data_IF_188828371010
#
_entry.id   IF_188828371010
#
_cell.length_a   1.000
_cell.length_b   1.000
_cell.length_c   1.000
_cell.angle_alpha   90.00
_cell.angle_beta   90.00
_cell.angle_gamma   90.00
#
_symmetry.space_group_name_H-M   'P 1'
#
loop_
_entity.id
_entity.type
_entity.pdbx_description
1 polymer ?
#
# COMPACT_ATOMS: atom_id res chain seq x y z
N UNK A 1 43.54 -44.34 -9.97
CA UNK A 1 42.43 -44.25 -9.34
C UNK A 1 41.90 -43.13 -8.53
N UNK A 2 41.81 -42.32 -9.06
CA UNK A 2 40.90 -41.18 -8.46
C UNK A 2 39.62 -40.94 -8.89
N UNK A 3 38.70 -40.92 -8.01
CA UNK A 3 37.54 -40.75 -8.01
C UNK A 3 37.14 -39.45 -7.65
N UNK A 4 36.70 -38.61 -8.35
CA UNK A 4 36.16 -37.49 -8.37
C UNK A 4 34.99 -36.71 -7.89
N UNK A 5 34.52 -36.80 -6.54
CA UNK A 5 33.52 -36.80 -6.10
C UNK A 5 33.05 -35.15 -6.66
N UNK A 6 32.16 -35.19 -7.34
CA UNK A 6 31.26 -33.87 -7.23
C UNK A 6 30.32 -33.44 -6.24
N UNK A 7 30.96 -32.76 -5.58
CA UNK A 7 30.26 -31.88 -4.91
C UNK A 7 29.40 -30.92 -5.48
N UNK A 8 27.37 -31.47 -5.95
CA UNK A 8 26.78 -30.42 -6.05
C UNK A 8 26.23 -29.51 -4.93
N UNK A 9 26.74 -28.27 -5.49
CA UNK A 9 26.15 -27.52 -4.39
C UNK A 9 24.60 -26.98 -5.00
N UNK A 10 23.80 -27.71 -4.49
CA UNK A 10 22.34 -27.35 -4.47
C UNK A 10 22.14 -25.88 -3.70
N UNK A 11 22.14 -24.71 -4.85
CA UNK A 11 21.66 -23.63 -4.12
C UNK A 11 20.05 -23.73 -3.93
N UNK A 12 20.04 -23.88 -2.83
CA UNK A 12 18.60 -24.14 -1.77
C UNK A 12 18.55 -22.55 -1.77
N UNK A 13 17.44 -22.56 -2.99
CA UNK A 13 16.25 -21.55 -3.37
C UNK A 13 16.11 -21.35 -1.37
N UNK A 14 16.31 -20.14 -1.16
CA UNK A 14 15.79 -19.63 0.55
C UNK A 14 14.22 -19.59 0.15
N UNK A 15 13.32 -20.20 0.42
CA UNK A 15 12.19 -20.72 0.43
C UNK A 15 12.11 -18.81 1.67
N UNK A 16 11.59 -17.91 1.34
CA UNK A 16 11.50 -16.63 2.48
C UNK A 16 10.40 -17.65 3.32
N UNK A 17 10.70 -17.90 4.46
CA UNK A 17 9.84 -18.77 5.60
C UNK A 17 8.77 -17.13 5.85
N UNK A 18 7.92 -16.87 5.00
CA UNK A 18 6.37 -16.24 5.50
C UNK A 18 6.87 -16.32 7.30
N UNK A 19 7.35 -15.46 8.04
CA UNK A 19 7.77 -15.16 9.53
C UNK A 19 5.94 -15.89 10.43
N UNK A 20 6.50 -15.97 11.42
CA UNK A 20 5.02 -16.32 12.19
C UNK A 20 4.25 -14.86 11.97
N UNK A 21 2.58 -15.20 11.71
CA UNK A 21 1.81 -14.47 11.50
C UNK A 21 2.10 -13.44 12.01
N UNK A 22 1.86 -12.20 11.62
CA UNK A 22 2.86 -10.87 12.29
C UNK A 22 1.20 -10.68 13.87
N UNK A 23 1.80 -10.26 14.97
CA UNK A 23 0.86 -10.20 15.82
C UNK A 23 0.65 -9.37 15.55
N UNK A 24 -0.66 -8.73 14.71
CA UNK A 24 -1.31 -7.67 14.96
C UNK A 24 -1.66 -6.59 15.62
N UNK A 25 -1.97 -7.53 17.25
CA UNK A 25 -2.15 -6.73 18.08
C UNK A 25 -1.06 -5.82 18.79
N UNK A 26 -0.10 -5.95 18.67
CA UNK A 26 1.10 -5.03 19.06
C UNK A 26 1.99 -4.15 17.74
N UNK A 27 1.19 -4.05 16.91
CA UNK A 27 2.03 -3.53 15.59
C UNK A 27 2.09 -4.33 14.62
N UNK A 28 3.21 -3.60 13.35
CA UNK A 28 3.57 -4.38 12.24
C UNK A 28 5.16 -4.67 12.20
N UNK A 29 5.34 -5.72 11.27
CA UNK A 29 6.83 -6.22 11.32
C UNK A 29 7.96 -5.60 12.36
N UNK A 30 7.55 -5.61 13.78
CA UNK A 30 8.05 -5.47 14.86
C UNK A 30 8.04 -4.27 15.47
N UNK A 31 7.17 -2.93 14.21
CA UNK A 31 6.61 -1.58 14.48
C UNK A 31 5.76 -1.19 15.62
N UNK A 32 5.62 -1.95 17.18
CA UNK A 32 4.33 -1.14 18.18
C UNK A 32 3.49 -0.10 17.61
N UNK A 33 2.31 -0.48 17.71
CA UNK A 33 1.30 0.64 17.63
C UNK A 33 2.06 1.80 18.69
N UNK A 34 1.62 3.15 18.40
CA UNK A 34 1.63 3.71 19.66
C UNK A 34 3.68 4.14 19.63
N UNK A 35 4.29 3.97 19.04
CA UNK A 35 5.75 4.34 18.92
C UNK A 35 5.85 5.55 18.20
N UNK A 36 6.29 6.51 18.92
CA UNK A 36 6.94 7.36 18.43
C UNK A 36 7.59 7.69 17.22
N UNK A 37 7.38 8.51 16.11
CA UNK A 37 8.52 8.82 15.24
C UNK A 37 9.68 8.97 15.10
N UNK A 38 10.66 9.04 16.00
CA UNK A 38 11.95 9.03 16.33
C UNK A 38 12.48 7.34 16.09
N UNK A 39 11.75 6.31 16.43
CA UNK A 39 12.27 4.89 16.92
C UNK A 39 12.05 4.25 15.16
N UNK A 40 12.93 4.35 14.24
CA UNK A 40 13.17 3.88 12.72
C UNK A 40 13.03 2.18 12.63
N UNK A 41 12.30 1.82 11.83
CA UNK A 41 12.53 0.21 11.91
C UNK A 41 13.77 -0.33 11.27
N UNK A 42 14.47 -1.04 11.26
CA UNK A 42 15.14 -1.44 10.93
C UNK A 42 15.35 -2.89 9.73
N UNK A 43 14.08 -2.65 9.01
CA UNK A 43 14.17 -3.45 7.58
C UNK A 43 14.72 -3.94 6.59
N UNK A 44 15.75 -5.15 6.67
CA UNK A 44 16.40 -5.47 5.89
C UNK A 44 15.78 -5.59 4.68
N UNK A 45 16.35 -5.55 3.50
CA UNK A 45 15.93 -5.37 1.76
C UNK A 45 15.35 -4.10 1.73
N UNK A 46 14.79 -2.69 2.49
CA UNK A 46 14.47 -1.95 2.48
C UNK A 46 15.40 -0.56 2.00
N UNK A 47 14.79 0.14 1.43
CA UNK A 47 16.26 1.46 1.07
C UNK A 47 16.06 2.45 2.67
N UNK A 48 16.57 3.35 2.92
CA UNK A 48 16.94 4.45 3.89
C UNK A 48 15.67 4.96 4.32
N UNK A 49 15.36 4.91 5.17
CA UNK A 49 13.96 6.01 5.36
C UNK A 49 13.93 7.44 4.75
N UNK A 50 13.11 7.86 4.47
CA UNK A 50 12.86 9.14 3.82
C UNK A 50 12.02 9.72 4.68
N UNK A 51 12.20 10.72 6.05
CA UNK A 51 10.89 11.52 5.89
C UNK A 51 9.75 12.32 4.80
N UNK A 52 8.13 12.03 5.04
CA UNK A 52 7.75 13.00 4.16
C UNK A 52 6.22 13.09 4.83
N UNK A 53 5.45 13.84 4.48
CA UNK A 53 4.25 14.72 4.89
C UNK A 53 4.28 15.07 5.89
N UNK A 54 5.25 16.75 5.95
CA UNK A 54 5.79 16.95 7.18
C UNK A 54 6.55 16.64 8.32
N UNK A 55 7.03 15.52 7.73
CA UNK A 55 7.33 14.46 9.18
C UNK A 55 6.58 13.86 9.48
N UNK A 56 5.18 13.27 9.22
CA UNK A 56 4.44 12.73 9.79
C UNK A 56 4.30 11.46 9.48
N UNK A 57 4.98 10.75 8.42
CA UNK A 57 5.22 9.53 7.94
C UNK A 57 7.01 9.20 7.51
N UNK A 58 7.08 8.12 7.47
CA UNK A 58 8.49 7.47 6.91
C UNK A 58 8.40 6.56 5.73
N UNK A 59 9.05 6.88 4.35
CA UNK A 59 9.20 6.15 3.70
C UNK A 59 10.14 5.11 2.90
N UNK A 60 9.83 4.14 2.82
CA UNK A 60 10.57 3.15 2.68
C UNK A 60 10.60 2.77 1.04
N UNK A 61 11.27 2.55 0.51
CA UNK A 61 11.21 1.62 -1.33
C UNK A 61 11.78 0.28 -1.19
N UNK A 62 11.46 -1.30 -2.15
CA UNK A 62 12.23 -1.98 -1.97
C UNK A 62 10.99 -3.20 -2.40
N UNK A 63 11.25 -4.38 -2.06
CA UNK A 63 10.70 -5.76 -2.66
C UNK A 63 10.08 -6.34 -1.45
N UNK A 64 8.59 -7.00 -1.61
CA UNK A 64 8.07 -7.85 -0.98
C UNK A 64 7.88 -9.37 -1.94
N UNK A 65 8.39 -10.06 -1.48
CA UNK A 65 8.96 -11.18 -2.64
C UNK A 65 9.58 -10.83 -3.89
N UNK A 66 8.67 -10.60 -5.00
CA UNK A 66 8.97 -10.55 -6.51
C UNK A 66 8.72 -9.08 -6.51
N UNK A 67 7.67 -8.90 -5.80
CA UNK A 67 6.82 -6.97 -5.83
C UNK A 67 7.41 -5.91 -5.12
N UNK A 68 7.97 -4.44 -6.70
CA UNK A 68 8.45 -3.49 -6.00
C UNK A 68 7.53 -3.03 -5.07
N UNK A 69 8.06 -2.21 -4.19
CA UNK A 69 6.89 -1.32 -3.72
C UNK A 69 7.10 -0.13 -2.64
N UNK A 70 6.74 0.41 -2.40
CA UNK A 70 7.16 1.74 -1.31
C UNK A 70 6.14 1.47 -0.12
N UNK A 71 6.54 1.40 0.93
CA UNK A 71 6.09 1.25 2.27
C UNK A 71 6.03 3.03 3.27
N UNK A 72 4.75 3.26 3.35
CA UNK A 72 4.89 4.56 4.08
C UNK A 72 4.53 4.14 5.74
N UNK A 73 5.17 4.15 6.49
CA UNK A 73 4.58 4.76 8.05
C UNK A 73 4.39 5.39 8.51
N UNK A 74 3.05 5.62 9.18
CA UNK A 74 2.13 6.99 9.43
C UNK A 74 1.89 6.79 10.55
N UNK A 75 2.61 8.26 11.23
CA UNK A 75 2.30 8.41 12.50
C UNK A 75 1.31 9.86 12.62
N UNK A 76 0.64 9.62 13.99
CA UNK A 76 -0.53 10.64 14.76
C UNK A 76 0.15 11.10 15.92
N UNK A 77 -0.27 12.32 16.40
CA UNK A 77 0.22 12.30 17.83
C UNK A 77 0.65 11.68 18.38
N UNK A 78 -0.20 10.15 18.74
CA UNK A 78 -0.65 8.69 19.58
C UNK A 78 0.80 7.72 18.96
N UNK A 79 1.26 8.65 18.06
CA UNK A 79 2.83 7.62 17.49
C UNK A 79 2.25 7.00 15.79
N UNK A 80 3.01 5.52 16.21
CA UNK A 80 2.69 5.06 14.82
C UNK A 80 1.03 4.04 14.91
N UNK A 81 0.71 4.50 13.99
CA UNK A 81 -0.84 4.06 13.76
C UNK A 81 -1.15 3.59 12.49
N UNK A 82 -0.45 3.77 11.37
CA UNK A 82 -0.67 2.98 9.88
C UNK A 82 0.89 2.84 9.36
N UNK A 83 0.20 1.45 8.42
CA UNK A 83 1.37 1.62 7.48
C UNK A 83 0.54 1.02 5.91
N UNK A 84 0.87 1.79 5.32
CA UNK A 84 0.62 1.65 3.34
C UNK A 84 1.79 1.04 2.56
N UNK A 85 1.09 0.05 1.99
CA UNK A 85 2.40 -0.55 0.66
C UNK A 85 1.38 -0.40 -0.58
N UNK A 86 2.25 0.49 -1.00
CA UNK A 86 1.74 0.61 -2.50
C UNK A 86 2.89 -0.21 -3.69
N UNK A 87 2.19 -1.14 -4.39
CA UNK A 87 2.62 -1.64 -5.37
C UNK A 87 3.03 -1.04 -6.44
N UNK A 88 4.25 -1.11 -7.14
CA UNK A 88 4.64 -0.77 -8.49
C UNK A 88 3.60 -1.73 -9.69
N UNK A 89 2.98 -0.84 -10.58
CA UNK A 89 2.16 -1.73 -11.18
C UNK A 89 2.91 -1.43 -12.76
N UNK A 90 2.75 -2.26 -13.50
CA UNK A 90 3.24 -1.77 -14.67
C UNK A 90 2.12 -0.90 -15.55
N UNK A 91 1.98 -0.08 -16.04
CA UNK A 91 1.29 0.76 -16.33
C UNK A 91 0.55 0.61 -17.77
N UNK A 92 0.95 -0.17 -18.45
CA UNK A 92 0.43 -0.91 -19.55
C UNK A 92 -0.04 -2.39 -20.12
N UNK A 93 -0.05 -3.21 -18.55
CA UNK A 93 -0.55 -4.04 -18.37
C UNK A 93 -1.96 -4.29 -17.12
N UNK A 94 -2.96 -4.48 -17.92
CA UNK A 94 -4.13 -4.40 -17.02
C UNK A 94 -4.17 -5.79 -16.40
N UNK A 95 -4.08 -6.61 -17.63
CA UNK A 95 -4.68 -8.18 -17.16
C UNK A 95 -3.74 -8.26 -15.09
N UNK A 96 -1.76 -7.79 -15.52
CA UNK A 96 -1.10 -7.72 -14.77
C UNK A 96 -1.31 -7.33 -13.04
N UNK A 97 -2.12 -6.22 -13.35
CA UNK A 97 -2.96 -5.59 -12.11
C UNK A 97 -3.85 -6.40 -11.16
N UNK A 98 -4.85 -6.98 -11.86
CA UNK A 98 -5.95 -8.02 -11.81
C UNK A 98 -5.21 -9.17 -10.82
N UNK A 99 -4.12 -9.48 -11.30
CA UNK A 99 -3.57 -11.23 -11.09
C UNK A 99 -2.73 -10.70 -9.78
N UNK A 100 -2.19 -9.85 -9.85
CA UNK A 100 -1.13 -9.05 -8.99
C UNK A 100 -2.41 -8.46 -7.42
N UNK A 101 -3.44 -8.19 -7.26
CA UNK A 101 -4.79 -7.96 -6.99
C UNK A 101 -5.07 -9.45 -5.92
N UNK A 102 -5.03 -10.16 -7.35
CA UNK A 102 -6.06 -11.60 -7.15
C UNK A 102 -5.00 -12.46 -5.91
N UNK A 103 -3.71 -12.73 -6.18
CA UNK A 103 -2.67 -12.97 -5.31
C UNK A 103 -2.72 -12.68 -4.15
N UNK A 104 -2.44 -10.87 -4.12
CA UNK A 104 -2.92 -10.40 -2.54
C UNK A 104 -3.87 -10.61 -1.80
N UNK A 105 -4.75 -10.66 -2.60
CA UNK A 105 -6.19 -10.38 -1.64
C UNK A 105 -6.02 -12.51 -1.39
N UNK A 106 -5.75 -13.45 -1.92
CA UNK A 106 -5.63 -14.83 -1.68
C UNK A 106 -4.36 -15.51 -0.40
N UNK A 107 -3.48 -14.51 -0.50
CA UNK A 107 -2.51 -14.54 0.48
C UNK A 107 -2.68 -13.74 2.19
N UNK A 108 -3.53 -12.83 1.60
CA UNK A 108 -4.48 -12.16 2.60
C UNK A 108 -5.59 -12.76 3.54
N UNK A 109 -6.12 -13.38 2.63
CA UNK A 109 -7.04 -14.56 2.87
C UNK A 109 -6.56 -15.97 3.85
N UNK A 110 -5.75 -16.40 3.50
CA UNK A 110 -4.88 -17.71 3.86
C UNK A 110 -4.64 -17.30 5.45
N UNK A 111 -4.12 -16.44 5.90
CA UNK A 111 -3.73 -15.74 7.03
C UNK A 111 -4.87 -15.17 8.12
N UNK A 112 -5.91 -14.74 7.77
CA UNK A 112 -7.06 -13.48 8.75
C UNK A 112 -8.59 -14.05 8.02
N UNK A 113 -8.20 -15.21 7.06
CA UNK A 113 -9.53 -15.88 6.81
C UNK A 113 -10.44 -14.54 5.43
N UNK A 114 -11.48 -14.98 5.08
CA UNK A 114 -12.28 -14.18 3.61
C UNK A 114 -12.34 -12.82 4.22
N UNK A 115 -12.35 -11.73 3.63
CA UNK A 115 -12.68 -10.59 3.57
C UNK A 115 -14.10 -10.08 3.91
N UNK A 116 -14.67 -9.37 4.87
CA UNK A 116 -15.84 -9.12 4.81
C UNK A 116 -16.60 -8.00 4.23
N UNK A 117 -15.60 -7.62 3.44
CA UNK A 117 -16.43 -6.70 2.63
C UNK A 117 -15.59 -6.69 1.28
N UNK A 118 -16.08 -7.06 -0.14
CA UNK A 118 -15.29 -7.05 -1.54
C UNK A 118 -16.39 -5.99 -2.25
N UNK A 119 -16.02 -5.47 -3.02
CA UNK A 119 -15.92 -4.57 -4.26
C UNK A 119 -15.11 -4.91 -5.71
N UNK A 120 -16.08 -5.24 -6.88
CA UNK A 120 -15.69 -5.76 -7.81
C UNK A 120 -16.36 -5.06 -8.72
N UNK A 121 -15.53 -3.63 -9.50
CA UNK A 121 -16.14 -3.28 -11.05
C UNK A 121 -15.39 -3.23 -11.90
N UNK A 122 -15.63 -3.70 -12.58
CA UNK A 122 -14.79 -3.83 -14.68
C UNK A 122 -15.45 -2.58 -15.40
N UNK A 123 -15.18 -2.39 -16.16
CA UNK A 123 -15.22 -1.89 -17.26
C UNK A 123 -14.41 -1.85 -18.29
N UNK A 124 -15.35 -2.45 -19.53
CA UNK A 124 -14.51 -2.91 -20.64
C UNK A 124 -13.81 -1.36 -21.28
N UNK A 125 -13.28 -1.37 -22.33
CA UNK A 125 -12.68 -0.08 -23.16
C UNK A 125 -13.52 0.77 -23.25
N UNK A 126 -13.74 2.04 -23.40
CA UNK A 126 -14.42 2.62 -23.34
C UNK A 126 -13.69 4.10 -24.56
N UNK A 127 -14.14 3.72 -25.08
CA UNK A 127 -13.58 4.96 -26.37
C UNK A 127 -13.97 6.60 -26.23
N UNK A 128 -13.13 7.00 -25.92
CA UNK A 128 -13.31 8.92 -25.05
C UNK A 128 -13.60 9.48 -26.33
N UNK A 129 -13.23 9.38 -27.49
CA UNK A 129 -14.08 10.01 -29.09
C UNK A 129 -13.78 9.12 -30.40
N UNK A 130 -14.88 9.62 -31.20
CA UNK A 130 -14.43 8.63 -32.53
C UNK A 130 -13.43 9.02 -33.28
N UNK A 131 -12.90 10.42 -33.27
CA UNK A 131 -12.06 10.83 -33.67
C UNK A 131 -10.13 9.87 -32.84
N UNK A 132 -10.19 9.68 -31.98
CA UNK A 132 -9.03 9.60 -31.48
C UNK A 132 -8.39 8.34 -31.30
N UNK A 133 -9.85 7.25 -31.38
CA UNK A 133 -9.75 5.70 -31.11
C UNK A 133 -9.01 5.31 -30.04
N UNK A 134 -9.24 6.13 -28.86
CA UNK A 134 -8.50 5.77 -27.18
C UNK A 134 -9.56 5.91 -26.48
N UNK A 135 -9.47 4.36 -25.95
CA UNK A 135 -10.17 3.96 -25.03
C UNK A 135 -9.22 3.42 -23.53
N UNK A 136 -10.02 3.06 -22.48
CA UNK A 136 -9.36 2.63 -21.15
C UNK A 136 -10.43 1.19 -20.78
N UNK A 137 -8.95 0.47 -20.25
CA UNK A 137 -9.57 -0.52 -19.55
C UNK A 137 -9.26 -0.20 -18.10
N UNK A 138 -10.56 -0.41 -17.12
CA UNK A 138 -10.43 -0.09 -15.72
C UNK A 138 -11.27 -1.20 -15.29
N UNK A 139 -10.40 -1.09 -13.93
CA UNK A 139 -10.91 -2.22 -12.66
C UNK A 139 -11.31 -1.05 -11.30
N UNK A 140 -12.08 -1.54 -10.36
CA UNK A 140 -12.08 -1.08 -9.18
C UNK A 140 -11.75 -2.23 -8.56
N UNK A 141 -10.76 -2.79 -7.46
CA UNK A 141 -11.12 -3.79 -6.27
C UNK A 141 -11.07 -3.53 -5.41
N UNK A 142 -11.54 -3.92 -4.24
CA UNK A 142 -11.33 -3.07 -2.77
C UNK A 142 -11.91 -4.74 -1.76
N UNK A 143 -11.23 -4.74 -1.02
CA UNK A 143 -11.36 -6.11 -0.36
C UNK A 143 -11.18 -5.69 1.04
N UNK A 144 -11.76 -6.03 2.51
CA UNK A 144 -11.22 -5.65 4.00
C UNK A 144 -11.49 -6.42 4.70
N UNK A 145 -10.51 -6.51 5.76
CA UNK A 145 -10.80 -7.49 6.87
C UNK A 145 -10.42 -6.62 8.31
N UNK A 146 -11.16 -7.35 9.33
CA UNK A 146 -11.24 -6.36 10.55
C UNK A 146 -10.92 -7.20 11.36
N UNK A 147 -9.50 -7.32 11.74
CA UNK A 147 -8.66 -8.18 12.72
C UNK A 147 -8.51 -7.37 13.55
N UNK A 148 -9.32 -7.04 14.76
CA UNK A 148 -9.28 -6.48 15.93
C UNK A 148 -7.94 -6.93 16.71
N UNK A 149 -7.26 -5.68 17.37
CA UNK A 149 -7.37 -4.33 16.94
C UNK A 149 -7.93 -3.36 15.54
N UNK A 150 -6.95 -4.10 14.78
CA UNK A 150 -6.70 -3.85 13.46
C UNK A 150 -7.53 -3.95 12.18
N UNK A 151 -7.49 -2.95 11.36
CA UNK A 151 -8.12 -3.33 10.19
C UNK A 151 -7.03 -3.05 9.01
N UNK A 152 -7.50 -4.16 7.70
CA UNK A 152 -6.65 -4.27 6.73
C UNK A 152 -7.92 -3.95 5.52
N UNK A 153 -7.38 -3.25 5.03
CA UNK A 153 -7.59 -3.09 3.60
C UNK A 153 -7.29 -2.80 2.41
N UNK A 154 -7.18 -3.78 1.56
CA UNK A 154 -6.52 -4.08 0.05
C UNK A 154 -7.48 -3.08 -1.09
N UNK A 155 -6.84 -2.35 -1.74
CA UNK A 155 -7.44 -1.26 -2.97
C UNK A 155 -6.67 -1.83 -4.10
N UNK A 156 -7.65 -1.68 -5.50
CA UNK A 156 -7.25 -1.59 -6.88
C UNK A 156 -7.30 -0.57 -7.71
N UNK A 157 -7.14 0.79 -8.13
CA UNK A 157 -7.74 1.24 -9.18
C UNK A 157 -6.75 1.30 -10.31
N UNK A 158 -7.49 0.55 -11.41
CA UNK A 158 -6.34 0.11 -12.34
C UNK A 158 -7.50 1.15 -13.83
N UNK A 159 -6.52 1.69 -14.39
CA UNK A 159 -7.16 2.60 -15.55
C UNK A 159 -5.65 2.29 -16.49
N UNK A 160 -6.25 1.54 -17.70
CA UNK A 160 -5.35 1.34 -19.07
C UNK A 160 -5.53 1.66 -19.80
N UNK A 161 -4.88 2.42 -20.86
CA UNK A 161 -5.15 3.39 -22.21
C UNK A 161 -5.00 1.99 -22.93
N UNK A 162 -6.29 1.66 -23.56
CA UNK A 162 -6.27 0.78 -25.11
C UNK A 162 -6.63 1.68 -26.76
N UNK A 163 -5.80 1.42 -27.50
CA UNK A 163 -4.83 0.84 -27.81
C UNK A 163 -3.33 1.29 -27.01
N UNK A 164 -2.65 0.97 -26.83
CA UNK A 164 -1.34 1.40 -26.35
C UNK A 164 -0.40 2.01 -27.38
N UNK A 165 -0.12 3.09 -28.09
CA UNK A 165 0.15 3.69 -28.67
C UNK A 165 1.08 4.91 -28.21
N UNK A 166 1.84 5.40 -29.02
CA UNK A 166 3.08 6.34 -28.36
C UNK A 166 2.53 7.89 -28.19
N UNK A 167 0.94 8.45 -28.20
CA UNK A 167 0.30 9.05 -27.20
C UNK A 167 -0.23 8.69 -26.15
N UNK A 168 0.36 8.70 -25.28
CA UNK A 168 0.57 8.77 -23.57
C UNK A 168 -0.35 9.41 -22.99
N UNK A 169 -1.78 9.88 -22.94
CA UNK A 169 -2.78 10.77 -23.12
C UNK A 169 -2.79 11.52 -21.29
N UNK A 170 -2.11 10.58 -20.39
CA UNK A 170 -2.62 10.71 -19.70
C UNK A 170 -1.57 10.41 -18.19
N UNK A 171 -0.22 10.35 -18.61
CA UNK A 171 0.67 9.90 -17.43
C UNK A 171 0.81 8.33 -16.89
N UNK A 172 2.09 7.73 -16.76
CA UNK A 172 1.76 6.31 -16.32
C UNK A 172 0.85 5.88 -14.91
N UNK A 173 1.00 7.23 -14.36
CA UNK A 173 0.84 7.16 -12.73
C UNK A 173 -0.74 6.87 -12.46
N UNK A 174 -1.58 6.18 -13.07
CA UNK A 174 -2.89 6.60 -13.22
C UNK A 174 -3.53 5.20 -12.40
N UNK A 175 -3.18 4.34 -12.29
CA UNK A 175 -2.98 3.15 -11.63
C UNK A 175 -2.71 3.23 -10.41
N UNK A 176 -3.19 2.40 -9.13
CA UNK A 176 -3.12 2.35 -7.98
C UNK A 176 -3.26 1.17 -7.32
N UNK A 177 -2.02 0.50 -6.68
CA UNK A 177 -2.97 -0.63 -5.39
C UNK A 177 -1.96 -0.64 -4.17
N UNK A 178 -2.93 -0.42 -3.03
CA UNK A 178 -2.67 -0.73 -1.90
C UNK A 178 -3.15 -0.98 -1.26
N UNK A 179 -2.35 -1.68 -0.10
CA UNK A 179 -2.65 -2.40 1.11
C UNK A 179 -1.84 -1.78 2.33
N UNK A 180 -3.26 -1.59 3.12
CA UNK A 180 -3.12 -0.49 4.18
C UNK A 180 -3.79 -1.73 5.54
N UNK A 181 -2.32 -1.59 6.59
CA UNK A 181 -2.90 -1.95 8.05
C UNK A 181 -2.67 -0.48 8.76
N UNK A 182 -4.15 -0.38 9.70
CA UNK A 182 -3.95 0.56 10.46
C UNK A 182 -4.85 0.12 11.96
N UNK A 183 -4.38 0.79 12.94
CA UNK A 183 -5.26 0.73 14.18
C UNK A 183 -5.71 1.96 14.59
N UNK A 184 -6.94 2.05 14.65
CA UNK A 184 -8.27 2.97 14.84
C UNK A 184 -8.08 3.80 16.17
N UNK A 185 -7.18 2.78 17.39
CA UNK A 185 -7.09 3.65 19.16
C UNK A 185 -5.86 4.62 18.80
N UNK A 186 -4.71 4.37 17.45
CA UNK A 186 -4.15 5.13 17.58
C UNK A 186 -4.00 6.27 16.55
N UNK A 187 -5.31 6.39 15.80
CA UNK A 187 -5.60 7.50 14.56
C UNK A 187 -5.89 9.00 15.43
N UNK A 188 -5.55 9.03 16.84
CA UNK A 188 -5.98 10.44 17.19
C UNK A 188 -4.72 11.91 16.71
N UNK A 189 -5.83 11.93 15.81
CA UNK A 189 -5.10 13.34 15.06
C UNK A 189 -5.20 14.31 16.32
N UNK A 190 -4.33 15.89 17.08
CA UNK A 190 -4.71 16.55 17.78
C UNK A 190 -5.83 17.25 17.02
N UNK A 191 -7.02 18.08 17.60
CA UNK A 191 -8.37 18.33 17.00
C UNK A 191 -7.29 19.97 16.92
N UNK A 192 -6.91 20.34 15.28
CA UNK A 192 -6.73 21.44 15.78
C UNK A 192 -7.99 22.65 16.52
N UNK A 193 -7.43 23.02 17.60
CA UNK A 193 -8.84 23.94 18.36
C UNK A 193 -8.52 24.94 17.43
N UNK A 194 -9.71 25.30 16.29
CA UNK A 194 -9.88 26.70 15.88
C UNK A 194 -10.61 27.34 17.06
N UNK A 195 -9.47 27.90 17.45
CA UNK A 195 -9.90 28.92 18.66
C UNK A 195 -10.59 30.16 17.34
N UNK A 196 -12.07 30.06 17.17
CA UNK A 196 -12.77 30.93 16.96
C UNK A 196 -12.30 32.27 17.30
N UNK A 197 -12.03 33.44 17.07
CA UNK A 197 -11.47 34.58 17.01
C UNK A 197 -13.04 35.38 17.57
N UNK A 198 -13.29 35.39 18.78
CA UNK A 198 -14.20 35.81 18.98
C UNK A 198 -14.79 37.06 17.81
N UNK A 199 -15.90 37.63 17.58
CA UNK A 199 -16.49 38.25 16.04
C UNK A 199 -15.54 39.55 16.41
N UNK A 200 -14.99 40.50 15.76
CA UNK A 200 -14.79 42.05 16.08
C UNK A 200 -15.47 42.39 16.81
N UNK A 201 -15.39 43.05 17.91
CA UNK A 201 -16.37 43.84 18.54
C UNK A 201 -16.72 45.23 17.77
N UNK A 202 -17.87 45.78 17.80
CA UNK A 202 -18.43 46.86 17.21
C UNK A 202 -17.03 48.02 17.74
N UNK A 203 -16.85 47.94 18.71
CA UNK A 203 -15.74 49.18 19.39
C UNK A 203 -14.71 48.63 18.72
N UNK A 204 -13.73 47.98 18.42
CA UNK A 204 -12.56 47.98 17.41
C UNK A 204 -12.38 48.29 16.24
N UNK A 205 -13.75 48.96 15.43
CA UNK A 205 -13.76 49.52 14.25
C UNK A 205 -13.97 51.57 14.21
N UNK A 206 -13.50 51.37 15.71
CA UNK A 206 -13.68 52.94 15.82
C UNK A 206 -11.87 53.61 16.73
#
# INVERSE_FOLDING_TARGET
NDSLAWAGDSLGAAVDTIGPPLDLDYGYKGFMWGTPLGAIPNLQYMSKPVFIRDSTALEMSGYLGQEAVVIEYVFSDSGFWKVEIKYALDPSDYESHLELFTQVERSLSEVYGFPQTTDRIESGAMGVHDVVNIGFERAFYFSSWNVSPVKISLLLNSIVQVPKNDLNVFGDDMSIMNLVYYNPDYMIMAEEIIVEEPPPSIFDIY
#
